data_IF_128894577407
#
_entry.id   IF_128894577407
#
_cell.length_a   1.000
_cell.length_b   1.000
_cell.length_c   1.000
_cell.angle_alpha   90.00
_cell.angle_beta   90.00
_cell.angle_gamma   90.00
#
_symmetry.space_group_name_H-M   'P 1'
#
loop_
_entity.id
_entity.type
_entity.pdbx_description
1 polymer ?
#
# COMPACT_ATOMS: atom_id res chain seq x y z
N UNK A 1 26.86 4.69 -29.50
CA UNK A 1 25.66 4.24 -28.53
C UNK A 1 24.78 3.32 -29.03
N UNK A 2 24.51 2.68 -29.05
CA UNK A 2 23.67 1.68 -29.00
C UNK A 2 22.03 2.24 -28.73
N UNK A 3 21.74 2.36 -29.53
CA UNK A 3 19.92 3.12 -28.73
C UNK A 3 19.52 1.55 -28.58
N UNK A 4 18.55 2.05 -27.25
CA UNK A 4 17.39 1.23 -26.65
C UNK A 4 16.53 0.63 -27.39
N UNK A 5 16.72 -1.17 -27.84
CA UNK A 5 15.90 -1.69 -28.47
C UNK A 5 14.32 -1.01 -28.41
N UNK A 6 13.11 -0.63 -29.32
CA UNK A 6 11.99 -0.44 -29.30
C UNK A 6 11.14 -1.50 -28.65
N UNK A 7 11.84 -3.07 -28.42
CA UNK A 7 11.33 -3.87 -27.85
C UNK A 7 11.23 -4.00 -26.01
N UNK A 8 12.67 -3.15 -25.48
CA UNK A 8 12.96 -3.24 -24.13
C UNK A 8 12.03 -2.16 -23.83
N UNK A 9 11.90 -1.16 -24.25
CA UNK A 9 10.67 0.04 -23.79
C UNK A 9 9.36 -0.18 -23.52
N UNK A 10 8.65 -1.44 -24.47
CA UNK A 10 7.59 -1.95 -24.01
C UNK A 10 7.44 -2.29 -22.31
N UNK A 11 8.62 -3.26 -22.89
CA UNK A 11 8.60 -4.48 -21.34
C UNK A 11 9.00 -3.35 -20.25
N UNK A 12 9.86 -2.54 -20.28
CA UNK A 12 9.70 -1.61 -18.91
C UNK A 12 8.18 -0.67 -18.65
N UNK A 13 7.90 -0.49 -19.89
CA UNK A 13 6.54 0.42 -19.39
C UNK A 13 5.38 -0.73 -18.89
N UNK A 14 5.11 -1.49 -19.31
CA UNK A 14 4.56 -3.03 -19.20
C UNK A 14 5.03 -2.72 -17.21
N UNK A 15 5.90 -3.69 -17.01
CA UNK A 15 6.44 -3.60 -16.03
C UNK A 15 6.12 -2.62 -14.82
N UNK A 16 6.45 -1.41 -15.24
CA UNK A 16 6.26 -0.39 -14.32
C UNK A 16 4.98 -0.20 -14.03
N UNK A 17 3.89 -0.30 -14.56
CA UNK A 17 2.50 -0.30 -14.93
C UNK A 17 1.50 -1.53 -13.91
N UNK A 18 2.30 -2.40 -14.28
CA UNK A 18 2.42 -3.55 -13.06
C UNK A 18 2.72 -3.18 -11.65
N UNK A 19 4.03 -3.04 -11.08
CA UNK A 19 4.42 -2.81 -10.23
C UNK A 19 3.14 -1.24 -9.05
N UNK A 20 2.75 -0.47 -10.53
CA UNK A 20 1.99 0.89 -9.79
C UNK A 20 0.46 0.05 -9.54
N UNK A 21 0.21 -0.83 -10.10
CA UNK A 21 -0.67 -1.79 -9.92
C UNK A 21 -0.76 -2.66 -8.30
N UNK A 22 0.93 -3.13 -8.05
CA UNK A 22 0.98 -3.61 -6.99
C UNK A 22 0.58 -2.99 -5.79
N UNK A 23 1.30 -1.23 -6.16
CA UNK A 23 1.48 -0.40 -5.08
C UNK A 23 0.11 0.19 -4.36
N UNK A 24 -0.88 0.15 -5.51
CA UNK A 24 -2.37 0.45 -5.39
C UNK A 24 -2.85 -0.23 -4.53
N UNK A 25 -3.01 -1.62 -4.84
CA UNK A 25 -3.66 -2.71 -4.15
C UNK A 25 -3.27 -2.48 -2.69
N UNK A 26 -1.89 -2.69 -2.36
CA UNK A 26 -1.40 -2.33 -1.18
C UNK A 26 -1.58 -1.44 -0.31
N UNK A 27 -1.52 0.02 -0.99
CA UNK A 27 -1.68 1.54 -0.76
C UNK A 27 -3.09 1.17 -0.71
N UNK A 28 -3.96 0.22 -0.39
CA UNK A 28 -5.48 1.16 -0.13
C UNK A 28 -5.82 -0.05 0.74
N UNK A 29 -4.65 -0.79 1.31
CA UNK A 29 -4.75 -1.72 2.66
C UNK A 29 -4.32 -1.16 3.99
N UNK A 30 -4.94 -1.63 5.14
CA UNK A 30 -4.17 -1.50 6.42
C UNK A 30 -4.69 -2.69 7.47
N UNK A 31 -4.27 -2.41 8.63
CA UNK A 31 -4.58 -3.65 9.49
C UNK A 31 -3.10 -4.73 9.70
N UNK A 32 -1.87 -3.79 9.03
CA UNK A 32 -1.02 -4.30 9.37
C UNK A 32 -0.10 -4.21 10.80
N UNK A 33 0.32 -4.85 11.32
CA UNK A 33 1.05 -5.03 12.43
C UNK A 33 2.26 -3.84 12.39
N UNK A 34 3.28 -3.85 11.91
CA UNK A 34 4.47 -3.76 11.75
C UNK A 34 4.91 -2.28 10.75
N UNK A 35 4.04 -2.18 10.20
CA UNK A 35 3.69 -0.76 9.48
C UNK A 35 2.74 -0.56 8.96
N UNK A 36 2.30 0.98 8.76
CA UNK A 36 1.04 1.61 8.37
C UNK A 36 1.47 2.04 6.96
N UNK A 37 0.87 2.05 5.50
CA UNK A 37 0.99 2.08 4.16
C UNK A 37 -0.17 3.22 3.08
N UNK A 38 0.16 3.63 2.66
CA UNK A 38 -0.78 4.44 2.02
C UNK A 38 -0.43 5.16 0.70
N UNK A 39 -1.70 5.34 -0.48
CA UNK A 39 -1.02 6.14 -1.84
C UNK A 39 -0.80 7.89 -1.21
N UNK A 40 0.49 8.20 -1.86
CA UNK A 40 0.27 9.77 -1.39
C UNK A 40 -0.11 10.44 -2.46
N UNK A 41 0.20 9.87 -4.05
CA UNK A 41 -0.07 9.69 -5.09
C UNK A 41 -0.47 9.01 -6.30
N UNK A 42 -0.10 9.45 -7.74
CA UNK A 42 -0.56 8.44 -8.64
C UNK A 42 0.29 7.70 -9.07
N UNK A 43 2.11 7.41 -8.28
CA UNK A 43 2.77 6.98 -8.34
C UNK A 43 3.92 6.98 -7.30
N UNK A 44 3.49 7.32 -6.25
CA UNK A 44 4.10 7.12 -4.57
C UNK A 44 3.20 6.81 -3.58
N UNK A 45 3.90 5.65 -3.37
CA UNK A 45 3.70 5.09 -2.04
C UNK A 45 4.40 5.33 -0.56
N UNK A 46 3.74 5.33 -0.03
CA UNK A 46 4.36 5.93 1.44
C UNK A 46 4.22 4.62 2.62
N UNK A 47 5.50 4.33 2.88
CA UNK A 47 5.63 2.85 3.79
C UNK A 47 6.00 3.81 5.13
N UNK A 48 5.29 3.59 6.45
CA UNK A 48 5.42 4.04 7.63
C UNK A 48 5.64 2.68 8.74
N UNK A 49 7.29 2.65 8.98
CA UNK A 49 7.36 1.29 10.04
C UNK A 49 7.59 2.30 11.29
N UNK A 50 7.35 1.99 12.72
CA UNK A 50 7.31 2.41 13.97
C UNK A 50 9.15 1.59 14.40
N UNK A 51 9.79 2.34 15.18
CA UNK A 51 11.38 2.60 15.48
C UNK A 51 10.94 1.67 16.67
N UNK A 52 10.00 1.92 17.31
CA UNK A 52 9.83 0.89 18.48
C UNK A 52 8.66 0.19 18.43
N UNK A 53 8.89 -1.14 18.73
CA UNK A 53 7.06 -1.92 19.15
C UNK A 53 6.25 -1.66 19.72
N UNK A 54 7.13 -1.26 21.06
CA UNK A 54 6.01 -0.71 22.15
C UNK A 54 5.44 0.77 21.57
N UNK A 55 6.23 1.40 20.62
CA UNK A 55 4.78 2.77 20.18
C UNK A 55 3.43 2.00 19.39
N UNK A 56 2.47 2.14 20.66
CA UNK A 56 1.04 1.58 20.12
C UNK A 56 0.90 2.49 18.53
N UNK A 57 0.59 1.84 17.71
CA UNK A 57 0.28 3.18 16.49
C UNK A 57 -0.81 4.01 17.26
N UNK A 58 -0.21 4.71 16.82
CA UNK A 58 -0.97 6.30 16.85
C UNK A 58 -1.60 6.42 15.58
N UNK A 59 -2.63 5.68 15.89
CA UNK A 59 -3.62 5.54 14.04
C UNK A 59 -3.49 6.88 13.37
N UNK A 60 -2.56 6.40 12.40
CA UNK A 60 -2.52 7.31 11.45
C UNK A 60 -3.71 6.97 10.45
N UNK A 61 -4.74 8.19 10.77
CA UNK A 61 -5.83 8.07 10.05
C UNK A 61 -5.25 9.15 8.87
N UNK A 62 -4.50 8.64 8.08
CA UNK A 62 -3.39 9.10 6.93
C UNK A 62 -4.43 9.16 5.69
N UNK A 63 -5.73 9.12 6.04
CA UNK A 63 -6.16 10.03 4.36
C UNK A 63 -6.20 11.24 5.20
N UNK A 64 -5.78 11.88 4.56
CA UNK A 64 -6.24 13.24 4.51
C UNK A 64 -7.25 13.66 3.87
N UNK A 65 -8.82 14.42 4.58
CA UNK A 65 -9.80 14.65 4.02
C UNK A 65 -9.37 15.01 2.05
N UNK A 66 -8.47 15.68 2.44
CA UNK A 66 -7.96 16.62 0.96
C UNK A 66 -7.58 15.44 -0.28
N UNK A 67 -7.29 14.17 0.47
CA UNK A 67 -6.81 13.06 -0.58
C UNK A 67 -8.00 13.23 -1.56
N UNK A 68 -9.25 12.48 -1.31
CA UNK A 68 -10.37 12.91 -1.45
C UNK A 68 -11.04 14.14 -2.11
N UNK A 69 -10.81 14.82 -2.04
CA UNK A 69 -11.03 16.44 -2.67
C UNK A 69 -10.47 16.82 -3.49
N UNK A 70 -8.83 16.22 -3.77
CA UNK A 70 -7.85 16.82 -5.30
C UNK A 70 -7.95 15.18 -6.01
N UNK A 71 -8.59 13.97 -5.80
CA UNK A 71 -9.21 13.53 -7.24
C UNK A 71 -10.14 13.82 -8.30
N UNK A 72 -11.26 15.10 -7.53
CA UNK A 72 -12.16 15.68 -8.11
C UNK A 72 -11.72 16.67 -9.27
N UNK A 73 -10.91 17.39 -9.35
CA UNK A 73 -9.94 18.58 -9.80
C UNK A 73 -8.79 18.18 -10.96
N UNK A 74 -9.51 18.02 -11.97
CA UNK A 74 -9.14 18.22 -13.68
C UNK A 74 -7.49 19.40 -13.31
N UNK A 75 -6.37 18.51 -13.40
CA UNK A 75 -5.35 18.86 -13.92
C UNK A 75 -4.88 19.13 -15.22
N UNK A 76 -5.12 20.05 -15.75
CA UNK A 76 -5.26 19.91 -17.27
C UNK A 76 -3.28 20.35 -17.25
N UNK A 77 -3.06 19.38 -18.46
CA UNK A 77 -1.71 18.84 -18.81
C UNK A 77 -1.43 20.38 -19.34
N UNK A 78 -0.14 20.82 -18.86
CA UNK A 78 0.95 21.50 -19.95
C UNK A 78 2.12 20.86 -20.93
N UNK A 79 1.43 20.79 -21.94
CA UNK A 79 1.96 20.08 -22.99
C UNK A 79 3.08 21.61 -23.11
N UNK A 80 4.31 21.58 -23.19
CA UNK A 80 5.41 21.86 -23.85
C UNK A 80 7.07 20.78 -23.65
N UNK A 81 6.85 20.53 -24.88
CA UNK A 81 8.03 20.18 -25.64
C UNK A 81 9.11 20.83 -25.18
N UNK A 82 10.32 20.83 -24.41
CA UNK A 82 11.55 20.58 -24.32
C UNK A 82 12.73 20.04 -24.14
N UNK A 83 13.88 19.81 -24.82
CA UNK A 83 14.68 18.70 -24.15
C UNK A 83 15.36 19.70 -23.28
N UNK A 84 15.52 19.28 -21.72
CA UNK A 84 16.85 19.86 -20.76
C UNK A 84 18.06 19.27 -20.91
N UNK A 85 19.32 19.83 -20.24
CA UNK A 85 20.34 19.28 -20.24
C UNK A 85 20.75 18.25 -18.99
N UNK A 86 21.44 16.44 -19.14
CA UNK A 86 21.55 15.95 -18.19
C UNK A 86 21.88 15.79 -16.84
N UNK A 87 22.09 17.25 -16.86
CA UNK A 87 23.23 17.77 -15.13
C UNK A 87 22.13 17.94 -14.28
N UNK A 88 21.09 18.50 -14.38
CA UNK A 88 20.03 18.37 -13.31
C UNK A 88 19.08 17.47 -12.90
N UNK A 89 19.75 16.20 -12.93
CA UNK A 89 19.04 15.18 -11.99
C UNK A 89 18.91 15.35 -10.48
N UNK A 90 19.41 15.90 -10.00
CA UNK A 90 19.63 16.70 -8.48
C UNK A 90 18.86 17.86 -8.08
N UNK A 91 18.04 18.00 -9.00
CA UNK A 91 16.89 19.23 -8.80
C UNK A 91 16.27 18.27 -8.00
N UNK A 92 15.81 18.40 -6.20
CA UNK A 92 15.64 17.87 -5.31
C UNK A 92 13.45 17.73 -5.35
N UNK A 93 13.16 16.43 -5.54
CA UNK A 93 11.88 16.25 -5.27
C UNK A 93 11.39 17.76 -4.46
N UNK A 94 10.58 18.62 -4.96
CA UNK A 94 9.71 19.40 -4.32
C UNK A 94 9.08 19.37 -2.87
N UNK A 95 9.91 19.54 -1.77
CA UNK A 95 9.34 18.91 -0.50
C UNK A 95 8.45 19.64 -0.73
N UNK A 96 7.06 19.09 -0.69
CA UNK A 96 5.67 18.95 -0.53
C UNK A 96 5.04 19.31 0.88
N UNK A 97 4.51 20.40 1.08
CA UNK A 97 3.95 20.77 2.51
C UNK A 97 3.79 19.60 3.33
N UNK A 98 3.11 18.60 3.08
CA UNK A 98 2.85 17.15 3.78
C UNK A 98 3.93 16.32 4.12
N UNK A 99 4.90 16.66 3.42
CA UNK A 99 6.58 16.25 4.80
C UNK A 99 6.74 16.93 5.76
N UNK A 100 6.09 18.24 6.04
CA UNK A 100 6.17 18.62 7.47
C UNK A 100 5.25 18.12 8.02
N UNK A 101 4.10 17.18 8.33
CA UNK A 101 3.22 16.06 9.13
C UNK A 101 4.51 15.05 9.33
N UNK A 102 5.40 14.63 7.72
CA UNK A 102 6.00 13.51 8.21
C UNK A 102 6.95 13.42 8.61
N UNK A 103 7.77 14.79 8.80
CA UNK A 103 9.04 15.48 9.81
C UNK A 103 8.33 15.23 10.76
N UNK A 104 7.34 15.27 11.64
CA UNK A 104 7.52 15.14 13.03
C UNK A 104 7.24 14.09 13.50
N UNK A 105 6.95 13.08 12.32
CA UNK A 105 6.90 11.63 13.09
C UNK A 105 8.26 10.88 12.66
N UNK A 106 9.57 11.74 12.65
CA UNK A 106 10.52 11.42 12.15
C UNK A 106 10.93 10.49 13.87
N UNK A 107 10.66 11.28 15.14
CA UNK A 107 11.05 11.09 16.23
C UNK A 107 10.53 9.38 16.39
N UNK A 108 9.39 9.11 16.37
CA UNK A 108 8.76 7.75 16.55
C UNK A 108 8.46 6.67 15.31
N UNK A 109 8.55 6.60 13.80
CA UNK A 109 8.70 6.33 12.67
C UNK A 109 9.75 6.42 12.08
N UNK A 110 9.77 5.48 11.07
CA UNK A 110 10.93 5.77 9.83
C UNK A 110 9.78 5.60 8.60
N UNK A 111 9.62 6.59 7.78
CA UNK A 111 8.58 7.00 6.71
C UNK A 111 9.62 6.78 4.91
N UNK A 112 9.25 6.55 4.54
CA UNK A 112 9.79 5.98 3.35
C UNK A 112 8.97 6.18 2.20
N UNK A 113 9.40 6.72 1.26
CA UNK A 113 8.65 6.79 -0.07
C UNK A 113 8.95 5.83 -1.23
N UNK A 114 8.12 5.49 -1.37
CA UNK A 114 8.58 3.88 -2.73
C UNK A 114 7.81 4.68 -3.44
N UNK A 115 8.44 4.99 -4.73
CA UNK A 115 8.14 5.89 -6.19
C UNK A 115 8.38 4.70 -7.41
N UNK A 116 7.41 4.79 -8.47
CA UNK A 116 7.86 4.57 -9.90
C UNK A 116 7.17 4.93 -11.02
N UNK A 117 8.04 5.81 -10.90
CA UNK A 117 7.62 6.88 -12.10
C UNK A 117 7.80 6.55 -12.97
N UNK A 118 7.01 6.75 -14.10
CA UNK A 118 7.23 6.42 -15.64
C UNK A 118 8.48 6.54 -16.25
N UNK A 119 9.37 8.31 -16.52
CA UNK A 119 10.43 8.49 -16.78
C UNK A 119 11.23 8.01 -16.41
N UNK A 120 11.49 7.08 -15.00
CA UNK A 120 12.68 6.42 -14.98
C UNK A 120 13.03 4.80 -14.81
N UNK A 121 11.60 4.61 -15.33
CA UNK A 121 11.50 3.13 -15.93
C UNK A 121 11.70 2.21 -14.74
N UNK A 122 11.89 2.75 -13.00
CA UNK A 122 12.37 1.53 -12.55
C UNK A 122 11.78 2.24 -11.44
N UNK A 123 11.42 1.16 -10.05
CA UNK A 123 11.20 2.12 -8.58
C UNK A 123 12.36 2.14 -8.16
N UNK A 124 12.23 3.45 -7.01
CA UNK A 124 13.52 3.44 -6.01
C UNK A 124 12.44 3.83 -4.70
N UNK A 125 13.43 3.45 -3.97
CA UNK A 125 12.91 3.99 -2.35
C UNK A 125 13.50 4.87 -1.97
N UNK A 126 13.24 5.84 -1.07
CA UNK A 126 13.63 7.15 -0.63
C UNK A 126 13.48 6.75 1.09
N UNK A 127 14.64 6.65 1.90
CA UNK A 127 14.59 7.38 3.21
C UNK A 127 13.60 8.62 3.64
N UNK A 128 12.30 9.07 3.50
CA UNK A 128 12.27 10.53 4.26
C UNK A 128 12.82 10.59 5.51
N UNK A 129 12.88 9.74 6.09
CA UNK A 129 13.50 9.94 8.01
C UNK A 129 14.43 10.64 7.54
N UNK A 130 15.88 10.11 7.00
CA UNK A 130 16.69 10.92 6.90
C UNK A 130 17.14 11.79 5.74
N UNK A 131 18.10 12.76 5.98
CA UNK A 131 18.16 13.87 5.19
C UNK A 131 18.58 13.45 3.86
N UNK A 132 19.11 12.44 3.28
CA UNK A 132 19.50 11.83 2.14
C UNK A 132 18.61 11.87 0.89
N UNK A 133 19.00 12.60 -0.03
CA UNK A 133 18.44 12.45 -1.30
C UNK A 133 18.83 11.55 -2.29
N UNK A 134 19.01 11.05 -1.86
CA UNK A 134 19.45 9.67 -2.85
C UNK A 134 18.35 8.84 -2.22
N UNK A 135 17.96 7.75 -3.61
CA UNK A 135 17.44 6.23 -2.95
C UNK A 135 18.05 5.52 -2.42
N UNK A 136 17.71 4.70 -1.31
CA UNK A 136 18.23 3.67 -1.11
C UNK A 136 19.02 2.39 -1.95
N UNK A 137 19.89 1.74 -1.82
CA UNK A 137 20.36 1.02 -2.66
C UNK A 137 19.88 -0.21 -2.45
N UNK A 138 19.18 -0.45 -2.84
CA UNK A 138 18.59 -2.14 -2.57
C UNK A 138 18.99 -2.89 -3.84
N UNK A 139 18.79 -4.34 -3.57
CA UNK A 139 18.99 -5.53 -4.48
C UNK A 139 18.12 -6.00 -5.87
N UNK A 140 16.38 -5.57 -4.49
CA UNK A 140 15.64 -5.52 -5.54
C UNK A 140 15.32 -4.78 -6.34
N UNK A 141 15.80 -3.36 -6.47
CA UNK A 141 15.60 -2.02 -7.00
C UNK A 141 16.46 -2.63 -8.26
N UNK A 142 17.87 -2.71 -7.70
CA UNK A 142 18.80 -2.85 -8.65
C UNK A 142 18.66 -4.17 -9.68
N UNK A 143 18.14 -4.75 -9.06
CA UNK A 143 17.96 -6.12 -10.09
C UNK A 143 17.04 -6.06 -10.89
N UNK A 144 15.88 -5.30 -10.71
CA UNK A 144 14.08 -5.19 -10.88
C UNK A 144 13.89 -5.21 -12.35
N UNK A 145 15.11 -4.44 -12.70
CA UNK A 145 15.07 -4.08 -14.53
C UNK A 145 14.95 -5.67 -15.25
N UNK A 146 15.71 -6.70 -14.75
CA UNK A 146 16.38 -7.75 -15.27
C UNK A 146 15.68 -9.05 -14.93
N UNK A 147 15.06 -8.96 -13.24
CA UNK A 147 14.05 -10.26 -13.10
C UNK A 147 12.68 -9.40 -12.64
N UNK A 148 11.80 -10.13 -12.53
CA UNK A 148 10.55 -9.84 -12.11
C UNK A 148 10.41 -9.96 -10.45
N UNK A 149 10.49 -8.80 -9.99
CA UNK A 149 10.60 -8.98 -8.63
C UNK A 149 9.43 -7.74 -8.00
N UNK A 150 8.78 -8.70 -7.08
CA UNK A 150 7.06 -7.60 -6.57
C UNK A 150 7.84 -6.92 -5.73
N UNK A 151 6.46 -5.88 -5.51
CA UNK A 151 6.69 -5.45 -4.28
C UNK A 151 7.22 -5.35 -3.06
N UNK A 152 6.73 -7.18 -2.85
CA UNK A 152 6.40 -7.42 -0.99
C UNK A 152 8.07 -7.65 -0.83
N UNK A 153 8.98 -8.16 -2.45
CA UNK A 153 10.35 -8.36 -2.08
C UNK A 153 11.16 -7.31 -1.57
N UNK A 154 10.71 -6.12 -2.08
CA UNK A 154 11.39 -4.69 -1.88
C UNK A 154 11.02 -4.24 -0.45
N UNK A 155 9.78 -4.63 0.13
CA UNK A 155 9.07 -4.09 1.28
C UNK A 155 10.23 -5.07 2.40
N UNK A 156 10.28 -6.53 2.50
CA UNK A 156 10.96 -6.93 2.92
C UNK A 156 12.58 -7.03 3.23
N UNK A 157 13.02 -6.34 2.15
CA UNK A 157 14.41 -6.18 1.86
C UNK A 157 14.87 -4.48 2.81
N UNK A 158 13.88 -3.90 2.64
CA UNK A 158 13.77 -2.65 3.43
C UNK A 158 13.36 -3.04 5.06
N UNK A 159 12.27 -3.55 5.57
CA UNK A 159 12.39 -4.45 6.72
C UNK A 159 13.61 -4.88 7.32
N UNK A 160 14.46 -5.57 6.52
CA UNK A 160 15.89 -6.38 6.84
C UNK A 160 16.65 -5.43 7.80
N UNK A 161 17.23 -4.25 6.58
CA UNK A 161 17.51 -3.13 6.61
C UNK A 161 17.38 -2.05 7.48
N UNK A 162 16.36 -1.95 7.72
CA UNK A 162 15.86 -0.80 8.53
C UNK A 162 15.83 -1.02 9.93
N UNK A 163 15.37 -2.33 10.26
CA UNK A 163 14.80 -2.97 12.22
C UNK A 163 16.03 -3.95 12.45
N UNK A 164 16.00 -3.70 13.72
CA UNK A 164 17.07 -4.60 13.96
C UNK A 164 16.42 -6.17 14.62
N UNK A 165 15.36 -6.21 14.37
CA UNK A 165 14.80 -7.51 14.61
C UNK A 165 13.36 -7.39 13.60
N UNK A 166 14.10 -8.22 12.50
CA UNK A 166 12.66 -8.05 11.54
C UNK A 166 11.99 -9.80 11.87
N UNK A 167 10.87 -9.10 11.91
CA UNK A 167 9.53 -10.10 11.77
C UNK A 167 10.14 -11.47 10.55
N UNK A 168 10.01 -12.56 11.47
CA UNK A 168 9.52 -13.96 10.13
C UNK A 168 8.94 -13.32 9.10
N UNK A 169 7.09 -12.55 9.62
CA UNK A 169 6.73 -12.09 8.42
C UNK A 169 6.40 -10.69 8.43
N UNK A 170 6.97 -9.96 7.88
CA UNK A 170 6.53 -8.65 7.98
C UNK A 170 5.55 -7.58 7.87
N UNK A 171 4.62 -8.67 6.54
CA UNK A 171 3.08 -8.81 6.92
C UNK A 171 1.78 -9.01 7.77
N UNK A 172 2.34 -9.44 8.84
CA UNK A 172 1.77 -10.04 10.26
C UNK A 172 0.49 -8.77 10.16
N UNK A 173 -0.59 -9.86 10.18
CA UNK A 173 -2.09 -8.67 10.47
C UNK A 173 -2.14 -8.62 11.81
N UNK A 174 -2.60 -7.41 12.75
CA UNK A 174 -3.51 -6.78 13.77
C UNK A 174 -4.59 -7.11 13.62
N UNK A 175 -5.10 -8.69 14.21
CA UNK A 175 -6.41 -9.40 14.11
C UNK A 175 -6.88 -8.41 15.57
N UNK A 176 -6.14 -7.58 16.09
CA UNK A 176 -7.32 -7.09 17.42
C UNK A 176 -7.80 -5.78 16.99
N UNK A 177 -7.04 -5.27 15.85
CA UNK A 177 -7.37 -3.89 15.20
C UNK A 177 -8.88 -4.12 14.10
N UNK A 178 -8.33 -5.36 13.62
CA UNK A 178 -9.85 -5.77 12.70
C UNK A 178 -10.69 -6.42 13.35
N UNK A 179 -10.87 -6.51 14.71
CA UNK A 179 -11.48 -6.80 15.80
C UNK A 179 -11.98 -5.51 16.02
N UNK A 180 -11.89 -4.68 16.02
CA UNK A 180 -12.69 -3.27 15.86
C UNK A 180 -13.02 -2.57 15.41
N UNK A 181 -13.21 -3.01 14.17
CA UNK A 181 -13.59 -2.30 12.76
C UNK A 181 -15.50 -2.47 12.59
N UNK A 182 -16.05 -1.53 12.29
CA UNK A 182 -17.67 -1.58 11.69
C UNK A 182 -17.86 -2.57 10.65
N UNK A 183 -18.62 -3.47 10.97
CA UNK A 183 -19.01 -4.01 9.81
C UNK A 183 -19.08 -4.31 8.36
N UNK A 184 -19.08 -3.42 8.36
CA UNK A 184 -19.05 -2.82 6.56
C UNK A 184 -17.68 -2.50 5.78
N UNK A 185 -16.57 -1.95 6.72
CA UNK A 185 -15.64 -1.94 6.77
C UNK A 185 -14.29 -3.29 7.16
N UNK A 186 -15.15 -4.01 7.84
CA UNK A 186 -14.31 -5.46 7.81
C UNK A 186 -14.55 -6.28 7.03
N UNK A 187 -15.69 -6.14 6.42
CA UNK A 187 -16.06 -7.19 5.48
C UNK A 187 -15.11 -6.40 4.23
N UNK A 188 -15.10 -5.13 3.61
CA UNK A 188 -14.61 -5.23 2.61
C UNK A 188 -12.97 -5.60 2.92
N UNK A 189 -12.18 -4.83 4.19
CA UNK A 189 -10.75 -4.95 4.33
C UNK A 189 -10.78 -6.37 4.65
N UNK A 190 -11.06 -7.19 5.08
CA UNK A 190 -10.57 -8.72 4.92
C UNK A 190 -10.66 -9.10 3.66
N UNK A 191 -11.80 -9.14 3.05
CA UNK A 191 -11.67 -9.45 2.00
C UNK A 191 -9.90 -8.84 0.92
N UNK A 192 -10.20 -8.09 0.86
CA UNK A 192 -8.97 -7.33 0.02
C UNK A 192 -7.43 -7.68 0.60
N UNK A 193 -7.85 -7.93 2.27
CA UNK A 193 -6.63 -8.35 2.69
C UNK A 193 -6.13 -10.34 2.52
N UNK A 194 -7.12 -10.56 2.05
CA UNK A 194 -7.48 -12.08 1.56
C UNK A 194 -6.52 -12.40 0.82
N UNK A 195 -6.95 -11.24 -0.28
CA UNK A 195 -6.39 -11.34 -2.03
C UNK A 195 -5.01 -11.06 -1.65
N UNK A 196 -4.53 -9.92 -1.19
CA UNK A 196 -3.23 -9.40 -0.82
C UNK A 196 -2.22 -10.62 -0.54
N UNK A 197 -2.90 -11.54 0.56
CA UNK A 197 -2.26 -12.45 1.38
C UNK A 197 -2.17 -13.73 0.38
N UNK A 198 -3.05 -14.14 0.24
CA UNK A 198 -3.16 -15.49 -1.45
C UNK A 198 -2.12 -14.83 -2.32
N UNK A 199 -1.67 -13.87 -2.70
CA UNK A 199 -0.97 -13.55 -4.09
C UNK A 199 0.22 -13.43 -3.38
N UNK A 200 0.41 -13.24 -2.22
CA UNK A 200 2.03 -13.16 -2.01
C UNK A 200 2.19 -14.15 -1.04
N UNK A 201 1.62 -14.99 -0.61
CA UNK A 201 1.87 -16.71 -0.20
C UNK A 201 2.11 -17.49 -1.92
N UNK A 202 1.51 -17.10 -2.83
CA UNK A 202 1.86 -17.96 -3.84
C UNK A 202 3.11 -17.28 -4.58
N UNK A 203 3.10 -15.83 -4.70
CA UNK A 203 4.45 -15.02 -5.16
C UNK A 203 5.91 -15.85 -4.21
N UNK A 204 6.10 -16.06 -3.21
CA UNK A 204 6.93 -16.55 -1.95
C UNK A 204 7.14 -17.86 -1.70
N UNK A 205 7.02 -18.49 -2.97
CA UNK A 205 7.35 -20.12 -2.50
C UNK A 205 8.45 -20.32 -2.70
N UNK A 206 9.83 -20.38 -2.52
CA UNK A 206 10.89 -20.48 -2.24
C UNK A 206 10.82 -20.49 -0.54
N UNK A 207 10.23 -19.64 0.47
CA UNK A 207 11.19 -19.00 1.41
C UNK A 207 9.54 -19.82 2.65
N UNK A 208 10.32 -21.43 2.96
CA UNK A 208 9.44 -21.73 3.92
C UNK A 208 9.04 -21.02 5.11
N UNK A 209 9.90 -20.38 6.60
CA UNK A 209 9.28 -20.47 7.63
C UNK A 209 8.52 -18.70 7.29
N UNK A 210 9.00 -17.97 6.20
CA UNK A 210 8.08 -16.79 6.07
C UNK A 210 6.71 -17.09 5.59
N UNK A 211 6.46 -18.03 4.79
CA UNK A 211 5.29 -18.54 3.65
C UNK A 211 4.42 -19.61 4.64
N UNK A 212 4.83 -19.83 5.97
CA UNK A 212 4.24 -20.62 6.55
C UNK A 212 3.38 -19.86 7.72
N UNK A 213 4.00 -18.52 8.41
CA UNK A 213 3.66 -18.01 8.67
C UNK A 213 2.76 -16.99 8.34
N UNK A 214 2.92 -16.39 6.83
CA UNK A 214 1.62 -15.82 5.84
C UNK A 214 0.27 -16.77 5.63
N UNK A 215 0.63 -18.20 5.75
CA UNK A 215 -0.48 -19.34 5.76
C UNK A 215 -1.43 -19.07 6.85
N UNK A 216 -0.53 -19.36 8.19
CA UNK A 216 -1.31 -18.90 9.60
C UNK A 216 -1.96 -17.75 9.62
N UNK A 217 -1.68 -16.96 9.25
CA UNK A 217 -2.32 -15.46 9.04
C UNK A 217 -3.61 -15.40 8.06
N UNK A 218 -3.18 -16.59 6.95
CA UNK A 218 -4.78 -16.42 5.59
C UNK A 218 -5.79 -17.08 6.15
N UNK A 219 -5.07 -18.36 7.01
CA UNK A 219 -6.59 -19.38 7.63
C UNK A 219 -7.06 -18.33 8.98
N UNK A 220 -6.42 -17.72 9.75
CA UNK A 220 -7.67 -16.74 10.87
C UNK A 220 -8.25 -15.91 9.80
N UNK A 221 -7.59 -14.95 8.92
CA UNK A 221 -8.03 -14.30 8.26
C UNK A 221 -9.43 -14.39 7.42
N UNK A 222 -9.52 -15.64 7.17
CA UNK A 222 -10.66 -16.55 6.70
C UNK A 222 -11.79 -16.96 7.08
N UNK A 223 -11.39 -17.18 8.22
CA UNK A 223 -12.24 -17.59 9.36
C UNK A 223 -13.29 -16.05 10.05
N UNK A 224 -11.93 -15.01 9.61
CA UNK A 224 -13.13 -14.11 10.27
C UNK A 224 -13.62 -13.54 9.19
N UNK A 225 -13.29 -13.78 8.08
CA UNK A 225 -13.61 -12.78 6.89
C UNK A 225 -15.45 -13.93 6.94
N UNK A 226 -15.16 -14.94 6.50
CA UNK A 226 -16.40 -16.06 6.38
C UNK A 226 -17.62 -15.38 8.11
N UNK A 227 -16.89 -15.04 9.09
CA UNK A 227 -17.86 -14.12 10.14
C UNK A 227 -18.71 -13.53 9.75
N UNK A 228 -17.69 -12.26 9.49
CA UNK A 228 -18.47 -10.89 9.50
C UNK A 228 -19.00 -10.61 8.23
N UNK A 229 -18.76 -11.77 7.34
CA UNK A 229 -19.59 -11.72 6.10
C UNK A 229 -21.15 -12.31 6.42
N UNK A 230 -20.97 -13.78 7.11
CA UNK A 230 -22.15 -14.24 7.58
C UNK A 230 -23.02 -12.92 7.75
N UNK A 231 -22.56 -12.14 8.70
CA UNK A 231 -23.23 -11.13 9.73
C UNK A 231 -23.87 -10.40 8.95
N UNK A 232 -22.86 -9.69 8.29
CA UNK A 232 -23.53 -8.99 7.43
C UNK A 232 -24.43 -9.10 6.06
N UNK A 233 -24.43 -10.45 5.91
CA UNK A 233 -25.46 -10.96 5.19
C UNK A 233 -26.99 -11.16 5.65
N UNK A 234 -27.10 -11.37 7.43
CA UNK A 234 -28.05 -11.65 8.00
C UNK A 234 -29.21 -9.80 8.56
N UNK A 235 -27.79 -9.12 8.60
CA UNK A 235 -27.96 -7.72 9.17
C UNK A 235 -28.89 -7.21 8.18
N UNK A 236 -28.55 -6.96 6.68
CA UNK A 236 -28.99 -6.81 5.44
C UNK A 236 -30.06 -7.24 5.25
N UNK A 237 -30.48 -9.10 5.35
CA UNK A 237 -31.72 -9.52 5.32
C UNK A 237 -32.76 -9.06 6.21
N UNK A 238 -32.71 -8.76 7.52
CA UNK A 238 -33.53 -8.57 8.70
C UNK A 238 -34.13 -6.75 8.44
N UNK A 239 -32.85 -5.64 7.78
CA UNK A 239 -33.41 -4.68 7.31
C UNK A 239 -34.35 -4.61 6.18
N UNK A 240 -33.81 -5.35 4.80
CA UNK A 240 -35.00 -5.48 4.02
C UNK A 240 -36.31 -6.55 4.31
N UNK A 241 -36.62 -6.96 5.19
CA UNK A 241 -37.59 -7.65 5.72
C UNK A 241 -38.22 -6.38 6.43
N UNK A 242 -37.68 -5.41 7.52
CA UNK A 242 -38.44 -4.76 8.48
C UNK A 242 -38.55 -3.13 6.95
N UNK A 243 -37.95 -3.21 6.03
CA UNK A 243 -38.36 -2.16 5.32
C UNK A 243 -39.63 -2.45 4.43
N UNK A 244 -40.24 -3.91 3.86
CA UNK A 244 -41.19 -4.54 3.15
C UNK A 244 -42.45 -3.83 4.50
N UNK A 245 -41.98 -4.60 5.83
CA UNK A 245 -43.47 -4.45 6.65
C UNK A 245 -43.62 -2.84 6.66
N UNK A 246 -42.96 -2.01 6.70
CA UNK A 246 -43.68 -0.52 6.96
C UNK A 246 -43.90 -0.41 5.88
N UNK A 247 -43.69 -0.53 4.56
CA UNK A 247 -44.53 0.05 3.57
C UNK A 247 -45.62 -0.66 3.24
N UNK A 248 -45.86 -1.76 3.75
CA UNK A 248 -47.48 -2.38 4.00
C UNK A 248 -48.46 -2.12 4.61
N UNK A 249 -47.57 -1.45 6.04
CA UNK A 249 -48.43 -0.58 7.08
C UNK A 249 -49.07 0.66 6.46
N UNK A 250 -48.14 1.32 5.74
CA UNK A 250 -48.54 2.48 5.05
C UNK A 250 -49.66 2.55 4.01
N UNK A 251 -49.49 1.96 3.24
CA UNK A 251 -50.17 1.17 2.43
C UNK A 251 -51.77 1.13 2.67
N UNK A 252 -51.75 0.30 4.10
CA UNK A 252 -52.76 -0.11 4.45
C UNK A 252 -53.72 1.04 5.35
N UNK A 253 -53.31 2.51 5.25
CA UNK A 253 -53.60 3.47 5.90
C UNK A 253 -53.85 4.87 5.19
N UNK A 254 -53.82 4.27 3.57
CA UNK A 254 -54.70 5.07 2.81
C UNK A 254 -55.67 5.05 2.03
#
# INVERSE_FOLDING_TARGET
MLGQDPGDLRRDQSRITGFLQECRALGSLRGFKYFEVFMRGREELVLIIPKNPENKHEKFTLMPPDVFSKSSMQEQLPQQQQPLPQTLLAECMPINPNDEELKKLRTKYTVLLITGYGRYKCPYIYNRTSDDVYPMSLESTDTWRRKDIPLWEMIKEVFIMITESCPTNPFKLDHTYLGSLPLEESVLLTGALLNFLQNLWIQAEPIKAFVDEVYEDIKLLQTRHLHVMHEYTNRNIHLNIAGTVAEDEEAVKN
#
